data_IF_890790914806
#
_entry.id   IF_890790914806
#
_cell.length_a   1.000
_cell.length_b   1.000
_cell.length_c   1.000
_cell.angle_alpha   90.00
_cell.angle_beta   90.00
_cell.angle_gamma   90.00
#
_symmetry.space_group_name_H-M   'P 1'
#
loop_
_entity.id
_entity.type
_entity.pdbx_description
1 polymer ?
#
# COMPACT_ATOMS: atom_id res chain seq x y z
N UNK A 1 6.26 -7.14 8.57
CA UNK A 1 6.77 -5.20 8.14
C UNK A 1 4.97 -4.05 8.65
N UNK A 2 5.57 -3.34 9.01
CA UNK A 2 4.46 -2.20 9.78
C UNK A 2 4.86 -0.67 8.72
N UNK A 3 3.69 -0.36 8.40
CA UNK A 3 3.57 1.33 7.42
C UNK A 3 3.76 2.45 8.76
N UNK A 4 4.61 2.91 7.94
CA UNK A 4 5.31 4.14 8.85
C UNK A 4 4.62 5.29 8.26
N UNK A 5 4.20 5.75 7.13
CA UNK A 5 3.21 6.17 6.76
C UNK A 5 1.79 5.78 6.39
N UNK A 6 0.43 6.21 6.17
CA UNK A 6 -0.54 6.17 5.20
C UNK A 6 -0.96 7.51 4.46
N UNK A 7 -1.14 7.06 3.16
CA UNK A 7 -1.76 8.32 2.60
C UNK A 7 -3.25 7.18 1.69
N UNK A 8 -4.13 7.53 2.18
CA UNK A 8 -5.76 6.96 1.90
C UNK A 8 -6.16 7.30 0.28
N UNK A 9 -6.53 6.15 -0.13
CA UNK A 9 -7.88 6.44 -1.67
C UNK A 9 -8.99 5.55 -1.22
N UNK A 10 -9.84 6.35 -1.18
CA UNK A 10 -11.07 5.88 -1.09
C UNK A 10 -11.48 4.67 -2.67
N UNK A 11 -12.03 4.23 -2.22
CA UNK A 11 -12.75 3.33 -3.81
C UNK A 11 -14.04 4.39 -4.00
N UNK A 12 -14.16 4.52 -5.47
CA UNK A 12 -16.03 5.33 -5.96
C UNK A 12 -16.88 4.69 -6.21
N UNK A 13 -16.69 3.31 -5.72
CA UNK A 13 -17.59 2.28 -5.98
C UNK A 13 -17.54 1.41 -5.00
N UNK A 14 -18.55 0.80 -4.29
CA UNK A 14 -17.92 -1.18 -4.21
C UNK A 14 -17.39 -1.93 -5.31
N UNK A 15 -16.25 -2.38 -4.23
CA UNK A 15 -15.04 -3.18 -5.32
C UNK A 15 -15.22 -4.85 -5.11
N UNK A 16 -15.07 -5.88 -5.66
CA UNK A 16 -14.35 -6.86 -5.03
C UNK A 16 -13.19 -7.12 -6.00
N UNK A 17 -12.04 -7.93 -5.06
CA UNK A 17 -11.14 -8.34 -5.47
C UNK A 17 -10.53 -9.83 -5.38
N UNK A 18 -10.80 -10.53 -6.61
CA UNK A 18 -10.36 -11.87 -6.41
C UNK A 18 -8.02 -11.65 -6.41
N UNK A 19 -8.03 -12.40 -5.16
CA UNK A 19 -6.37 -12.36 -4.89
C UNK A 19 -5.66 -12.69 -6.06
N UNK A 20 -6.30 -14.41 -6.65
CA UNK A 20 -5.50 -14.54 -7.69
C UNK A 20 -5.39 -14.15 -8.94
N UNK A 21 -6.44 -13.83 -9.10
CA UNK A 21 -6.35 -12.92 -10.58
C UNK A 21 -5.90 -11.23 -10.29
N UNK A 22 -5.82 -10.62 -9.22
CA UNK A 22 -4.94 -9.38 -8.77
C UNK A 22 -3.39 -9.83 -8.73
N UNK A 23 -3.01 -11.54 -8.35
CA UNK A 23 -1.74 -11.79 -8.66
C UNK A 23 -1.36 -11.87 -9.97
N UNK A 24 -1.98 -12.34 -10.92
CA UNK A 24 -1.46 -12.53 -12.61
C UNK A 24 -1.31 -11.36 -13.10
N UNK A 25 -2.24 -10.38 -12.52
CA UNK A 25 -2.41 -9.01 -13.01
C UNK A 25 -0.84 -8.25 -12.71
N UNK A 26 -0.30 -8.60 -11.90
CA UNK A 26 0.60 -7.84 -10.80
C UNK A 26 1.99 -8.47 -11.73
N UNK A 27 1.23 -9.96 -11.95
CA UNK A 27 3.18 -10.68 -12.55
C UNK A 27 2.98 -10.33 -13.70
N UNK A 28 1.79 -9.79 -14.53
CA UNK A 28 2.53 -9.23 -16.02
C UNK A 28 3.14 -8.00 -16.27
N UNK A 29 3.34 -7.27 -14.58
CA UNK A 29 3.97 -5.77 -15.08
C UNK A 29 5.01 -6.20 -13.75
N UNK A 30 5.61 -7.50 -13.27
CA UNK A 30 6.81 -7.69 -12.54
C UNK A 30 8.00 -6.43 -12.54
N UNK A 31 8.00 -6.14 -11.42
CA UNK A 31 10.05 -5.65 -11.80
C UNK A 31 11.20 -6.36 -12.29
N UNK A 32 11.73 -5.14 -12.99
CA UNK A 32 12.89 -5.74 -14.00
C UNK A 32 13.82 -4.76 -13.85
N UNK A 33 14.92 -5.02 -13.47
CA UNK A 33 16.41 -3.86 -13.22
C UNK A 33 16.03 -2.97 -14.57
N UNK A 34 16.76 -1.89 -14.67
CA UNK A 34 17.10 -0.73 -15.63
C UNK A 34 17.79 -1.75 -16.06
N UNK A 35 17.92 -0.58 -17.53
CA UNK A 35 18.81 -0.90 -18.74
C UNK A 35 19.99 -0.21 -18.52
N UNK A 36 20.93 -0.16 -18.98
CA UNK A 36 22.27 0.27 -19.11
C UNK A 36 21.89 1.99 -19.52
N UNK A 37 20.87 2.32 -20.18
CA UNK A 37 20.38 3.74 -20.58
C UNK A 37 19.24 3.93 -20.08
N UNK A 38 18.64 3.32 -18.94
CA UNK A 38 17.77 3.72 -17.59
C UNK A 38 17.35 4.65 -17.54
N UNK A 39 17.12 5.58 -16.70
CA UNK A 39 17.21 6.55 -15.27
C UNK A 39 16.88 5.82 -14.67
N UNK A 40 15.65 5.10 -14.44
CA UNK A 40 14.19 4.55 -13.58
C UNK A 40 13.40 3.44 -13.88
N UNK A 41 13.39 2.56 -13.38
CA UNK A 41 12.61 1.77 -13.25
C UNK A 41 11.29 1.01 -12.49
N UNK A 42 10.19 0.74 -12.79
CA UNK A 42 9.27 0.49 -11.55
C UNK A 42 8.65 -0.66 -12.20
N UNK A 43 8.36 -2.08 -11.29
CA UNK A 43 7.19 -3.08 -11.13
C UNK A 43 7.01 -3.64 -9.84
N UNK A 44 5.99 -4.68 -10.37
CA UNK A 44 5.86 -5.35 -9.03
C UNK A 44 6.83 -6.05 -8.47
N UNK A 45 7.06 -6.70 -6.66
CA UNK A 45 7.50 -7.16 -6.13
C UNK A 45 7.05 -7.79 -5.20
N UNK A 46 7.56 -9.38 -4.53
CA UNK A 46 7.15 -9.69 -3.20
C UNK A 46 7.03 -8.75 -2.22
N UNK A 47 5.90 -8.55 -2.00
CA UNK A 47 5.53 -8.00 -0.14
C UNK A 47 6.66 -8.21 0.71
N UNK A 48 7.09 -9.85 0.94
CA UNK A 48 7.66 -10.41 1.56
C UNK A 48 9.08 -10.48 1.01
N UNK A 49 9.56 -9.94 0.08
CA UNK A 49 10.98 -9.95 -0.20
C UNK A 49 11.67 -10.78 -0.46
N UNK A 50 12.69 -11.30 -0.70
CA UNK A 50 13.33 -12.52 -1.49
C UNK A 50 12.98 -13.92 -0.95
N UNK A 51 11.90 -14.36 0.06
CA UNK A 51 11.83 -15.29 0.77
C UNK A 51 10.16 -15.14 -0.20
N UNK A 52 9.34 -14.57 -0.65
CA UNK A 52 8.24 -14.51 -1.07
C UNK A 52 8.42 -14.72 -2.66
N UNK A 53 7.49 -15.63 -3.01
CA UNK A 53 7.19 -16.02 -4.31
C UNK A 53 6.17 -15.33 -4.81
N UNK A 54 4.91 -14.43 -4.28
CA UNK A 54 3.87 -14.01 -4.59
C UNK A 54 4.06 -12.27 -5.00
N UNK A 55 3.10 -11.97 -5.64
CA UNK A 55 3.05 -10.67 -5.60
C UNK A 55 2.19 -10.00 -4.96
N UNK A 56 1.07 -10.65 -4.10
CA UNK A 56 -0.04 -10.25 -3.25
C UNK A 56 0.42 -11.35 -2.42
N UNK A 57 0.21 -10.48 -1.19
CA UNK A 57 -0.43 -11.45 0.46
C UNK A 57 -1.58 -10.56 0.67
N UNK A 58 -2.57 -11.93 0.78
CA UNK A 58 -3.82 -11.68 1.28
C UNK A 58 -4.08 -12.41 2.42
N UNK A 59 -4.96 -11.35 3.63
CA UNK A 59 -5.20 -11.98 4.54
C UNK A 59 -6.12 -11.06 5.55
N UNK A 60 -7.19 -11.41 6.64
CA UNK A 60 -8.10 -10.61 7.09
C UNK A 60 -9.33 -9.93 5.84
N UNK A 61 -8.93 -10.22 4.79
CA UNK A 61 -9.37 -9.83 3.79
C UNK A 61 -9.03 -8.22 3.29
N UNK A 62 -7.83 -8.46 3.24
CA UNK A 62 -6.62 -7.30 2.81
C UNK A 62 -5.94 -7.54 2.08
N UNK A 63 -5.43 -7.01 1.00
CA UNK A 63 -4.48 -7.79 -0.03
C UNK A 63 -3.65 -6.47 0.06
N UNK A 64 -1.85 -6.55 0.36
CA UNK A 64 -0.56 -5.87 0.46
C UNK A 64 -0.15 -6.32 -0.94
N UNK A 65 0.43 -5.48 -1.20
CA UNK A 65 1.06 -5.36 -2.76
C UNK A 65 2.25 -4.63 -2.61
N UNK A 66 3.50 -4.87 -3.49
CA UNK A 66 4.63 -3.83 -3.18
C UNK A 66 5.37 -3.27 -4.70
N UNK A 67 5.42 -2.22 -4.58
CA UNK A 67 5.35 -1.44 -5.77
C UNK A 67 7.48 -1.21 -5.53
N UNK A 68 8.05 -1.91 -6.40
CA UNK A 68 9.60 -1.98 -6.18
C UNK A 68 9.94 -0.82 -7.77
N UNK A 69 11.03 0.01 -7.11
CA UNK A 69 11.62 1.26 -7.53
C UNK A 69 12.65 1.53 -7.92
N UNK A 70 13.92 1.15 -8.97
CA UNK A 70 15.21 1.26 -9.20
C UNK A 70 15.03 2.30 -9.92
N UNK A 71 16.45 3.57 -9.26
CA UNK A 71 16.92 4.71 -9.97
C UNK A 71 18.30 4.98 -10.03
N UNK A 72 18.65 5.14 -11.15
CA UNK A 72 20.47 5.30 -11.24
C UNK A 72 20.88 6.87 -10.36
N UNK A 73 21.61 6.77 -9.61
CA UNK A 73 22.38 7.45 -9.04
C UNK A 73 23.19 8.48 -9.71
N UNK A 74 22.71 9.76 -9.85
CA UNK A 74 23.68 10.67 -10.78
C UNK A 74 23.67 11.63 -9.94
N UNK A 75 24.27 11.65 -9.26
CA UNK A 75 24.76 13.37 -8.46
C UNK A 75 25.02 14.29 -9.63
N UNK A 76 23.50 15.43 -9.29
CA UNK A 76 23.76 16.50 -10.09
C UNK A 76 25.01 17.48 -10.11
N UNK A 77 25.62 17.75 -8.76
CA UNK A 77 26.66 18.31 -8.83
C UNK A 77 28.09 17.54 -9.94
N UNK A 78 28.36 16.15 -9.62
CA UNK A 78 29.38 15.55 -10.62
C UNK A 78 28.61 15.61 -12.32
N UNK A 79 27.44 15.75 -12.66
CA UNK A 79 27.22 16.08 -14.14
C UNK A 79 27.78 17.31 -14.32
N UNK A 80 26.92 18.10 -13.70
CA UNK A 80 27.68 19.92 -13.65
C UNK A 80 28.95 19.86 -14.17
N UNK A 81 29.63 19.46 -12.97
CA UNK A 81 30.99 19.43 -12.99
C UNK A 81 31.86 18.74 -14.47
N UNK A 82 31.36 17.90 -14.63
CA UNK A 82 31.44 17.32 -16.28
C UNK A 82 31.17 17.72 -17.56
N UNK A 83 30.25 18.55 -17.35
CA UNK A 83 29.42 19.69 -18.39
C UNK A 83 29.87 20.87 -18.30
N UNK A 84 31.08 21.50 -17.14
CA UNK A 84 32.01 22.86 -17.48
C UNK A 84 32.70 22.38 -18.05
N UNK A 85 33.63 21.25 -17.50
CA UNK A 85 34.91 20.78 -17.87
C UNK A 85 35.12 21.01 -19.72
N UNK A 86 34.00 20.00 -20.24
CA UNK A 86 33.77 19.78 -21.55
C UNK A 86 33.26 21.26 -22.36
N UNK A 87 32.68 21.96 -21.79
CA UNK A 87 32.69 23.11 -22.09
C UNK A 87 33.74 24.14 -22.32
N UNK A 88 34.47 24.26 -20.94
CA UNK A 88 35.86 24.76 -21.07
C UNK A 88 36.53 23.89 -22.40
N UNK A 89 36.55 23.12 -22.48
CA UNK A 89 37.53 22.05 -23.37
C UNK A 89 37.50 22.93 -24.86
N UNK A 90 36.08 22.95 -25.29
CA UNK A 90 35.25 23.46 -26.58
C UNK A 90 35.26 25.27 -26.58
N UNK A 91 35.22 25.50 -25.57
CA UNK A 91 35.76 27.32 -25.54
C UNK A 91 36.82 27.61 -25.62
N UNK A 92 37.74 27.00 -25.27
CA UNK A 92 39.40 27.19 -25.47
C UNK A 92 39.88 26.40 -26.75
N UNK A 93 39.64 25.76 -27.08
CA UNK A 93 39.41 25.34 -28.71
C UNK A 93 39.51 26.07 -29.88
N UNK A 94 37.50 26.92 -29.33
CA UNK A 94 37.27 27.27 -30.77
C UNK A 94 37.38 28.72 -30.34
N UNK A 95 37.71 29.31 -29.29
CA UNK A 95 38.47 30.45 -28.76
C UNK A 95 36.61 31.44 -29.01
N UNK A 96 35.52 30.39 -28.57
CA UNK A 96 34.31 31.03 -28.93
C UNK A 96 34.12 30.34 -27.03
N UNK A 97 32.52 31.16 -26.87
CA UNK A 97 31.76 30.63 -25.30
C UNK A 97 30.93 29.61 -26.21
N UNK A 98 30.44 28.67 -25.13
CA UNK A 98 29.24 27.64 -25.24
C UNK A 98 28.27 27.44 -25.32
N UNK A 99 26.81 28.07 -25.98
CA UNK A 99 25.63 28.42 -25.83
C UNK A 99 24.56 27.71 -24.95
N UNK A 100 24.27 27.74 -24.80
CA UNK A 100 23.14 26.80 -23.63
C UNK A 100 22.24 25.76 -24.87
N UNK A 101 21.75 25.90 -25.88
CA UNK A 101 21.58 24.34 -26.27
C UNK A 101 22.57 23.59 -26.62
N UNK A 102 23.79 24.20 -26.78
CA UNK A 102 25.20 23.13 -26.88
C UNK A 102 25.45 22.67 -25.37
N UNK A 103 25.39 23.48 -24.38
CA UNK A 103 25.53 23.10 -23.09
C UNK A 103 24.66 22.66 -22.79
N UNK A 104 23.30 22.13 -22.95
CA UNK A 104 22.69 20.75 -22.91
C UNK A 104 22.66 19.97 -23.49
N UNK A 105 22.97 20.04 -24.87
CA UNK A 105 23.11 18.71 -25.70
C UNK A 105 24.59 18.33 -24.91
N UNK A 106 25.21 18.54 -24.56
CA UNK A 106 26.56 18.47 -23.75
C UNK A 106 26.24 17.71 -22.42
N UNK A 107 25.22 17.99 -22.02
CA UNK A 107 24.19 17.49 -20.62
C UNK A 107 24.01 16.31 -20.61
N UNK A 108 23.29 15.87 -22.03
CA UNK A 108 22.63 14.89 -22.51
C UNK A 108 23.34 13.61 -22.81
N UNK A 109 24.89 14.08 -23.38
CA UNK A 109 25.72 13.46 -24.02
C UNK A 109 26.47 12.70 -22.52
N UNK A 110 26.82 13.83 -21.54
CA UNK A 110 27.31 13.38 -20.42
C UNK A 110 26.49 12.19 -19.98
N UNK A 111 25.03 12.23 -19.41
CA UNK A 111 24.08 11.63 -18.91
C UNK A 111 24.23 10.60 -19.44
N UNK A 112 24.43 10.44 -21.10
CA UNK A 112 24.21 8.59 -21.53
C UNK A 112 25.28 8.01 -21.22
N UNK A 113 26.54 8.80 -21.53
CA UNK A 113 28.04 8.38 -20.87
C UNK A 113 28.01 7.14 -19.81
N UNK A 114 27.21 8.38 -18.38
CA UNK A 114 27.41 8.14 -17.43
C UNK A 114 26.34 7.25 -16.71
N UNK A 115 25.25 7.05 -17.89
CA UNK A 115 24.57 5.97 -16.83
C UNK A 115 24.71 4.46 -16.64
N UNK A 116 25.44 4.06 -17.72
CA UNK A 116 26.06 2.64 -17.41
C UNK A 116 27.02 2.43 -15.83
N UNK A 117 27.67 3.57 -15.71
CA UNK A 117 28.61 3.56 -14.64
C UNK A 117 27.51 3.95 -13.26
N UNK A 118 26.40 4.11 -13.18
CA UNK A 118 25.79 4.79 -12.18
C UNK A 118 25.43 3.79 -11.45
N UNK A 119 25.50 4.12 -10.18
CA UNK A 119 25.01 3.08 -9.12
C UNK A 119 23.20 2.68 -8.82
N UNK A 120 22.67 1.84 -8.51
CA UNK A 120 21.62 1.89 -8.56
C UNK A 120 21.15 2.24 -6.97
N UNK A 121 20.10 2.27 -6.99
CA UNK A 121 19.11 2.69 -5.53
C UNK A 121 18.04 1.94 -5.62
N UNK A 122 17.34 1.43 -4.75
CA UNK A 122 16.31 0.25 -4.96
C UNK A 122 15.05 0.92 -4.00
N UNK A 123 13.95 1.59 -4.27
CA UNK A 123 12.87 1.87 -3.03
C UNK A 123 11.62 0.90 -3.22
N UNK A 124 11.25 0.36 -1.90
CA UNK A 124 9.94 -0.60 -1.98
C UNK A 124 8.75 0.56 -1.65
N UNK A 125 7.77 0.22 -1.95
CA UNK A 125 6.37 1.01 -1.64
C UNK A 125 5.77 0.38 -1.74
N UNK A 126 5.11 0.50 -0.40
CA UNK A 126 3.95 -1.13 0.09
C UNK A 126 2.55 -0.27 0.34
N UNK A 127 1.14 -0.50 -0.84
CA UNK A 127 0.09 -0.48 -0.37
C UNK A 127 -0.95 -1.78 -0.42
N UNK A 128 -1.93 -1.39 0.70
CA UNK A 128 -2.90 -2.73 1.19
C UNK A 128 -4.45 -1.76 0.40
N UNK A 129 -4.89 -3.08 0.07
CA UNK A 129 -6.59 -2.83 -0.57
C UNK A 129 -7.31 -3.33 0.29
N UNK A 130 -8.02 -2.48 0.89
CA UNK A 130 -9.80 -3.28 1.73
C UNK A 130 -11.04 -3.01 1.49
N UNK A 131 -11.13 -3.73 0.38
CA UNK A 131 -12.41 -3.73 -0.58
C UNK A 131 -13.32 -3.80 0.85
N UNK A 132 -13.47 -4.32 1.82
CA UNK A 132 -14.15 -4.11 2.56
C UNK A 132 -14.65 -3.30 3.36
N UNK A 133 -13.26 -2.45 3.62
CA UNK A 133 -13.34 -0.89 4.53
C UNK A 133 -13.55 0.31 3.04
N UNK A 134 -13.66 -0.26 2.08
CA UNK A 134 -14.07 0.48 0.94
C UNK A 134 -12.36 1.76 0.43
N UNK A 135 -11.39 1.00 1.20
CA UNK A 135 -9.93 2.26 0.82
C UNK A 135 -8.77 1.17 0.26
N UNK A 136 -7.91 2.14 -0.25
CA UNK A 136 -6.85 1.78 -0.05
C UNK A 136 -5.39 2.48 0.48
N UNK A 137 -4.45 1.79 1.19
CA UNK A 137 -3.78 2.55 1.78
C UNK A 137 -2.29 2.39 1.45
N UNK A 138 -1.52 3.86 1.38
CA UNK A 138 -0.09 3.78 0.31
C UNK A 138 1.02 3.95 1.90
N UNK A 139 1.96 2.91 1.95
CA UNK A 139 3.11 3.54 3.30
C UNK A 139 3.88 4.77 2.31
N UNK A 140 3.44 5.95 2.53
CA UNK A 140 4.01 6.76 2.02
C UNK A 140 3.45 8.37 2.40
N UNK A 141 4.61 9.01 2.81
CA UNK A 141 4.02 10.57 3.62
C UNK A 141 4.00 11.48 2.11
N UNK A 142 4.70 10.68 1.11
CA UNK A 142 4.47 11.88 -0.81
C UNK A 142 3.45 11.58 -1.28
N UNK A 143 2.45 12.37 -1.40
CA UNK A 143 1.57 12.45 -2.14
C UNK A 143 1.83 11.74 -3.85
N UNK A 144 3.16 12.19 -4.24
CA UNK A 144 3.39 12.13 -5.60
C UNK A 144 3.85 10.48 -5.88
N UNK A 145 4.54 10.09 -4.44
CA UNK A 145 4.87 8.68 -4.23
C UNK A 145 3.69 7.58 -4.64
N UNK A 146 2.31 8.07 -3.70
CA UNK A 146 1.31 7.11 -3.43
C UNK A 146 0.93 7.29 -5.05
N UNK A 147 0.44 8.59 -5.83
CA UNK A 147 0.05 8.73 -7.06
C UNK A 147 0.48 7.75 -8.01
N UNK A 148 2.47 7.95 -7.91
CA UNK A 148 2.87 6.92 -8.70
C UNK A 148 2.64 5.37 -8.86
N UNK A 149 2.06 4.74 -7.56
CA UNK A 149 2.20 3.42 -7.09
C UNK A 149 0.79 3.62 -7.28
N UNK A 150 -0.54 4.29 -7.41
CA UNK A 150 -1.83 4.41 -7.92
C UNK A 150 -2.14 4.19 -9.33
N UNK A 151 -0.88 4.39 -9.94
CA UNK A 151 -1.20 5.30 -11.40
C UNK A 151 -0.53 3.59 -11.96
N UNK A 152 0.57 3.08 -11.38
CA UNK A 152 0.97 1.56 -12.39
C UNK A 152 0.13 0.23 -11.61
N UNK A 153 -0.44 0.60 -10.49
CA UNK A 153 -1.65 0.02 -10.32
C UNK A 153 -2.75 -0.46 -11.34
N UNK A 154 -3.35 1.36 -11.62
CA UNK A 154 -4.19 1.53 -12.38
C UNK A 154 -3.93 0.76 -14.34
N UNK A 155 -2.76 1.16 -14.34
CA UNK A 155 -1.99 0.36 -15.21
C UNK A 155 -1.93 -0.93 -15.75
N UNK A 156 -1.62 -2.07 -14.50
CA UNK A 156 -2.03 -3.47 -14.22
C UNK A 156 -3.50 -3.98 -14.24
N UNK A 157 -4.22 -3.17 -13.77
CA UNK A 157 -5.40 -3.45 -13.59
C UNK A 157 -6.42 -3.20 -14.48
N UNK A 158 -6.00 -2.54 -15.59
CA UNK A 158 -6.54 -1.29 -16.75
C UNK A 158 -7.64 -0.36 -16.57
N UNK A 159 -8.28 -0.37 -15.18
CA UNK A 159 -9.25 0.49 -14.14
C UNK A 159 -8.55 0.75 -12.73
N UNK A 160 -8.70 1.60 -12.43
CA UNK A 160 -8.93 1.86 -11.10
C UNK A 160 -9.59 3.05 -10.00
N UNK A 161 -11.24 2.48 -9.54
CA UNK A 161 -12.10 3.17 -9.35
C UNK A 161 -11.27 4.15 -7.56
N UNK A 162 -10.62 4.87 -7.58
CA UNK A 162 -9.69 5.49 -6.32
C UNK A 162 -9.86 6.69 -6.46
N UNK A 163 -10.07 7.84 -5.26
CA UNK A 163 -9.80 9.06 -5.05
C UNK A 163 -8.84 9.16 -3.82
N UNK A 164 -8.17 10.30 -3.79
CA UNK A 164 -8.09 10.93 -2.59
C UNK A 164 -9.27 11.18 -1.65
N UNK A 165 -9.56 10.97 -0.51
CA UNK A 165 -10.78 11.40 0.45
C UNK A 165 -11.11 12.47 0.55
N UNK A 166 -11.92 13.62 0.74
CA UNK A 166 -12.02 14.75 0.77
C UNK A 166 -13.06 14.95 2.47
N UNK A 167 -12.96 15.66 2.92
CA UNK A 167 -13.60 15.96 3.83
C UNK A 167 -14.23 17.29 4.71
N UNK A 168 -15.74 16.95 4.95
CA UNK A 168 -16.40 18.06 4.98
C UNK A 168 -16.21 19.55 5.66
N UNK A 169 -14.81 19.32 6.92
CA UNK A 169 -14.52 20.47 7.40
C UNK A 169 -12.83 20.67 7.11
N UNK A 170 -12.26 21.81 6.61
CA UNK A 170 -10.67 22.28 6.07
C UNK A 170 -9.97 21.40 7.37
N UNK A 171 -9.03 20.20 7.70
CA UNK A 171 -8.32 19.95 8.53
C UNK A 171 -7.79 20.72 9.10
N UNK A 172 -6.97 21.81 8.27
CA UNK A 172 -6.56 23.04 8.59
C UNK A 172 -7.03 24.05 10.34
N UNK A 173 -8.26 24.27 9.73
CA UNK A 173 -9.30 24.62 10.73
C UNK A 173 -10.03 23.99 11.46
N UNK A 174 -9.97 22.58 11.43
CA UNK A 174 -10.09 21.83 12.78
C UNK A 174 -9.49 21.49 13.68
N UNK A 175 -7.93 21.65 13.10
CA UNK A 175 -6.46 21.57 14.18
C UNK A 175 -6.12 22.90 14.74
N UNK A 176 -6.49 23.86 14.28
CA UNK A 176 -6.21 25.21 14.80
C UNK A 176 -7.49 25.67 16.09
N UNK A 177 -8.57 24.75 15.46
CA UNK A 177 -9.97 24.78 16.50
C UNK A 177 -9.59 23.70 18.05
N UNK A 178 -8.96 22.77 17.71
CA UNK A 178 -8.46 22.12 18.48
C UNK A 178 -7.33 22.60 19.78
N UNK A 179 -6.33 23.36 19.17
CA UNK A 179 -5.01 24.25 19.41
C UNK A 179 -5.36 25.06 20.41
N UNK A 180 -6.77 26.04 19.99
CA UNK A 180 -7.29 27.19 20.08
C UNK A 180 -8.43 26.66 21.52
N UNK A 181 -9.04 25.83 21.45
CA UNK A 181 -10.05 25.66 22.29
C UNK A 181 -11.28 25.64 21.38
N UNK A 182 -11.88 26.53 20.25
CA UNK A 182 -12.55 26.89 19.70
C UNK A 182 -13.60 25.66 19.62
N UNK A 183 -12.72 24.55 19.13
CA UNK A 183 -13.72 23.29 18.17
C UNK A 183 -13.22 22.25 19.77
N UNK A 184 -14.67 21.75 20.48
CA UNK A 184 -14.57 20.12 21.29
C UNK A 184 -13.33 19.49 20.31
N UNK A 185 -12.95 19.11 20.91
CA UNK A 185 -11.97 17.26 20.65
C UNK A 185 -12.55 16.26 21.03
N UNK A 186 -12.97 15.38 20.39
CA UNK A 186 -13.21 14.08 20.61
C UNK A 186 -12.20 13.21 21.72
N UNK A 187 -13.07 12.73 22.35
CA UNK A 187 -12.10 11.53 23.61
C UNK A 187 -10.97 10.76 22.93
N UNK A 188 -11.54 10.72 21.54
CA UNK A 188 -10.57 9.84 21.09
C UNK A 188 -8.94 10.54 20.45
N UNK A 189 -9.58 11.64 20.28
CA UNK A 189 -8.47 12.34 20.02
C UNK A 189 -7.26 13.08 21.23
N UNK A 190 -5.88 13.02 21.60
CA UNK A 190 -5.31 13.84 22.71
C UNK A 190 -4.07 14.38 21.28
N UNK A 191 -4.02 15.32 21.54
CA UNK A 191 -2.91 16.30 20.90
C UNK A 191 -1.88 15.94 21.55
N UNK A 192 -1.04 16.25 20.55
CA UNK A 192 0.87 15.63 20.77
C UNK A 192 1.48 17.04 21.11
N UNK A 193 2.85 16.87 20.47
CA UNK A 193 3.44 17.81 20.72
C UNK A 193 4.30 18.40 19.52
N UNK A 194 3.85 18.06 18.26
CA UNK A 194 4.78 18.76 17.18
C UNK A 194 3.48 19.09 16.17
N UNK A 195 3.94 20.21 15.94
CA UNK A 195 2.93 20.95 14.74
C UNK A 195 3.78 22.16 14.25
N UNK A 196 3.27 22.27 12.69
CA UNK A 196 3.54 23.35 12.06
C UNK A 196 2.43 23.74 11.62
N UNK A 197 2.62 25.75 12.07
CA UNK A 197 1.40 26.67 11.72
C UNK A 197 2.21 27.44 10.85
N UNK A 198 1.41 28.07 9.56
CA UNK A 198 1.31 28.89 8.63
C UNK A 198 1.03 30.35 8.62
N UNK A 199 1.14 31.26 8.22
CA UNK A 199 0.36 32.41 7.82
C UNK A 199 -0.40 32.50 6.43
N UNK A 200 -1.50 32.41 6.58
CA UNK A 200 -2.20 32.10 5.04
C UNK A 200 -1.52 33.06 4.03
N UNK A 201 -1.20 34.22 4.46
CA UNK A 201 -0.56 35.39 3.19
C UNK A 201 0.11 34.93 1.95
N UNK A 202 0.20 35.44 1.27
CA UNK A 202 1.15 35.27 0.45
C UNK A 202 2.63 35.72 0.43
N UNK A 203 3.00 36.72 1.59
CA UNK A 203 4.07 36.47 2.48
C UNK A 203 4.64 35.72 3.49
N UNK A 204 3.32 35.14 4.03
CA UNK A 204 3.53 34.32 5.13
C UNK A 204 4.60 33.67 5.84
N UNK A 205 4.64 33.55 6.74
CA UNK A 205 5.61 32.95 7.76
C UNK A 205 5.22 31.38 8.38
N UNK A 206 6.25 30.60 8.33
CA UNK A 206 5.69 28.76 8.62
C UNK A 206 6.86 28.97 10.15
N UNK A 207 6.06 28.71 10.81
CA UNK A 207 6.87 27.82 12.00
C UNK A 207 6.43 26.30 12.58
N UNK A 208 7.45 25.65 12.81
CA UNK A 208 7.31 24.36 13.07
C UNK A 208 7.52 24.37 14.48
N UNK A 209 7.00 23.67 15.14
CA UNK A 209 7.31 23.67 16.63
C UNK A 209 7.38 21.83 17.13
N UNK A 210 8.12 21.30 18.20
CA UNK A 210 8.55 20.26 18.06
C UNK A 210 8.93 20.31 19.99
N UNK A 211 8.05 19.64 20.10
CA UNK A 211 7.88 18.93 22.01
C UNK A 211 7.43 20.07 22.89
N UNK A 212 6.47 20.48 22.28
CA UNK A 212 5.92 21.78 22.96
C UNK A 212 4.35 21.47 23.02
N UNK A 213 3.83 21.36 24.55
CA UNK A 213 1.77 21.28 24.29
C UNK A 213 1.53 22.02 23.44
N UNK A 214 0.96 21.02 22.81
CA UNK A 214 -0.50 21.73 21.65
C UNK A 214 -1.47 22.91 21.84
N UNK A 215 -2.03 22.53 23.36
CA UNK A 215 -2.96 23.56 23.96
C UNK A 215 -2.19 24.46 24.86
N UNK A 216 -1.15 24.99 24.79
CA UNK A 216 -0.86 26.39 25.29
C UNK A 216 -0.12 27.93 24.88
N UNK A 217 -0.16 28.59 25.85
CA UNK A 217 -0.38 29.71 25.47
C UNK A 217 0.87 29.97 24.53
N UNK A 218 1.98 29.60 24.16
CA UNK A 218 2.74 29.99 22.89
C UNK A 218 2.07 29.44 21.83
N UNK A 219 1.35 28.05 21.94
CA UNK A 219 0.39 27.97 20.54
C UNK A 219 -0.77 29.26 19.94
N UNK A 220 -1.44 29.34 21.17
CA UNK A 220 -2.28 29.99 21.21
C UNK A 220 -1.94 31.60 20.39
N UNK A 221 -0.64 32.08 21.39
CA UNK A 221 -0.48 33.56 20.31
C UNK A 221 0.11 33.24 19.33
N UNK A 222 0.60 32.41 18.58
CA UNK A 222 0.40 32.31 17.11
C UNK A 222 -0.21 32.47 16.32
N UNK A 223 -1.40 31.50 17.26
CA UNK A 223 -2.82 31.21 16.19
C UNK A 223 -3.49 32.57 16.17
N UNK A 224 -3.68 33.30 17.85
CA UNK A 224 -4.40 34.73 17.45
C UNK A 224 -3.32 35.60 16.37
N UNK A 225 -2.12 35.59 16.22
CA UNK A 225 -1.22 36.23 14.98
C UNK A 225 -1.83 35.92 13.92
N UNK A 226 -2.74 35.34 13.75
CA UNK A 226 -3.23 34.90 12.13
C UNK A 226 -2.49 33.68 12.05
N UNK A 227 -1.91 32.56 12.68
CA UNK A 227 -1.38 31.63 11.84
C UNK A 227 -2.61 30.50 11.93
N UNK A 228 -2.58 29.41 11.19
CA UNK A 228 -3.33 28.21 11.31
C UNK A 228 -2.70 27.57 11.17
N UNK A 229 -2.50 26.17 11.59
CA UNK A 229 -2.14 24.93 12.01
C UNK A 229 -1.87 23.90 10.88
N UNK A 230 -1.57 23.67 9.89
CA UNK A 230 -1.73 22.84 9.06
C UNK A 230 -0.97 21.47 9.10
N UNK A 231 -0.14 21.48 10.16
CA UNK A 231 0.14 19.91 10.56
C UNK A 231 0.47 19.44 11.52
N UNK A 232 -0.02 18.43 12.42
CA UNK A 232 -0.84 17.85 14.22
C UNK A 232 -0.42 17.02 14.26
N UNK A 233 0.74 16.66 15.10
CA UNK A 233 0.88 15.52 16.31
C UNK A 233 -0.17 14.83 16.65
N UNK A 234 -0.78 13.84 16.63
CA UNK A 234 -2.10 13.53 17.62
C UNK A 234 -1.89 12.19 17.74
N UNK A 235 -2.50 11.40 19.54
CA UNK A 235 -2.92 10.00 19.32
C UNK A 235 -4.12 9.45 19.75
N UNK A 236 -4.54 8.51 18.91
CA UNK A 236 -6.16 8.14 18.59
C UNK A 236 -5.73 7.05 19.79
N UNK A 237 -7.26 7.32 20.49
CA UNK A 237 -7.66 6.25 21.30
C UNK A 237 -6.55 5.55 22.26
N UNK A 238 -5.47 6.76 22.67
CA UNK A 238 -4.35 6.05 23.63
C UNK A 238 -3.13 5.03 22.86
N UNK A 239 -3.74 4.78 21.60
CA UNK A 239 -3.13 3.39 21.02
C UNK A 239 -1.89 3.59 19.64
N UNK A 240 -2.77 5.01 18.78
CA UNK A 240 -1.78 5.00 17.50
C UNK A 240 -1.15 6.69 17.44
N UNK A 241 -0.02 6.89 17.95
CA UNK A 241 0.26 8.18 17.92
C UNK A 241 0.98 8.23 16.29
N UNK A 242 0.61 9.45 16.04
CA UNK A 242 1.14 9.85 14.36
C UNK A 242 1.26 12.04 14.29
N UNK A 243 1.87 11.82 12.80
CA UNK A 243 1.22 13.23 12.66
C UNK A 243 0.84 13.52 11.56
N UNK A 244 -0.51 14.47 11.38
CA UNK A 244 -1.78 14.53 10.57
C UNK A 244 -1.17 15.65 9.62
N UNK A 245 -1.24 16.04 8.43
CA UNK A 245 -1.17 17.06 7.39
C UNK A 245 -2.50 17.35 7.19
N UNK A 246 -2.53 19.15 6.43
CA UNK A 246 -4.39 19.20 5.77
C UNK A 246 -4.13 18.07 4.76
N UNK A 247 -3.40 17.79 4.44
CA UNK A 247 -3.69 16.50 2.68
C UNK A 247 -3.57 15.65 3.12
N UNK A 248 -4.58 15.21 4.51
CA UNK A 248 -4.85 14.12 5.23
C UNK A 248 -3.53 12.76 5.01
N UNK A 249 -2.40 13.13 5.10
CA UNK A 249 -1.08 12.43 5.44
C UNK A 249 -0.81 12.02 6.45
N UNK A 250 -1.19 10.82 6.98
CA UNK A 250 -0.63 10.28 8.27
C UNK A 250 0.95 10.04 8.05
N UNK A 251 1.98 10.55 9.06
CA UNK A 251 2.91 10.15 9.41
C UNK A 251 3.76 9.89 10.53
N UNK A 252 4.77 9.00 10.14
CA UNK A 252 5.24 8.67 11.43
C UNK A 252 4.39 7.78 12.55
N UNK A 253 3.51 6.97 11.87
CA UNK A 253 2.37 6.41 12.99
C UNK A 253 3.64 4.92 13.47
N UNK A 254 2.91 5.48 14.97
CA UNK A 254 3.97 4.39 16.19
C UNK A 254 2.68 4.19 16.76
N UNK A 255 2.82 2.70 16.91
CA UNK A 255 1.48 1.57 17.61
C UNK A 255 1.91 1.34 18.82
N UNK A 256 1.09 1.28 19.96
CA UNK A 256 1.07 1.09 21.53
C UNK A 256 1.92 0.08 21.96
N UNK A 257 2.17 -0.11 23.18
CA UNK A 257 2.89 -1.59 23.70
C UNK A 257 2.37 -2.19 23.24
N UNK A 258 0.73 -2.64 23.65
CA UNK A 258 0.51 -3.78 23.00
C UNK A 258 0.29 -4.59 21.83
N UNK A 259 0.41 -3.80 21.14
CA UNK A 259 0.89 -3.97 19.83
C UNK A 259 2.14 -5.03 19.34
N UNK A 260 2.83 -4.04 19.95
CA UNK A 260 4.65 -4.64 20.20
C UNK A 260 4.65 -5.80 20.80
N UNK A 261 3.68 -6.05 22.12
CA UNK A 261 3.79 -7.50 23.33
C UNK A 261 3.35 -8.43 21.74
N UNK A 262 2.47 -8.10 21.41
CA UNK A 262 1.59 -9.56 20.22
C UNK A 262 2.22 -9.53 19.82
N UNK A 263 3.56 -8.96 18.76
CA UNK A 263 4.18 -9.00 17.82
C UNK A 263 5.44 -9.86 18.29
N UNK A 264 5.95 -9.72 19.36
CA UNK A 264 6.88 -10.13 20.39
C UNK A 264 6.56 -11.88 20.91
N UNK A 265 5.25 -11.80 21.05
CA UNK A 265 4.91 -13.09 21.27
C UNK A 265 4.68 -14.19 20.23
N UNK A 266 5.27 -13.87 19.20
CA UNK A 266 5.57 -15.15 18.11
C UNK A 266 6.79 -15.35 17.95
N UNK A 267 7.35 -16.90 17.72
CA UNK A 267 8.13 -17.18 17.86
C UNK A 267 9.49 -16.28 16.86
N UNK A 268 10.63 -15.61 17.59
CA UNK A 268 11.40 -15.31 17.21
C UNK A 268 12.13 -15.70 15.35
N UNK A 269 11.71 -17.12 15.32
CA UNK A 269 12.53 -17.61 14.44
C UNK A 269 11.34 -18.15 13.12
N UNK A 270 10.45 -17.99 13.13
CA UNK A 270 9.05 -17.60 12.23
C UNK A 270 8.97 -16.21 11.87
N UNK A 271 9.71 -15.54 11.35
CA UNK A 271 10.02 -14.40 10.66
C UNK A 271 8.63 -14.35 9.49
N UNK A 272 8.10 -14.99 9.39
CA UNK A 272 6.32 -15.13 8.40
C UNK A 272 5.30 -14.83 8.92
N UNK A 273 5.04 -15.70 10.23
CA UNK A 273 4.43 -15.49 11.25
C UNK A 273 3.89 -14.13 11.82
N UNK A 274 5.61 -13.57 11.95
CA UNK A 274 5.86 -12.04 11.95
C UNK A 274 5.29 -11.41 11.77
N UNK A 275 5.87 -11.37 10.33
CA UNK A 275 5.38 -10.59 9.14
C UNK A 275 3.50 -10.80 9.32
N UNK A 276 2.84 -12.05 9.12
CA UNK A 276 1.34 -11.88 9.34
C UNK A 276 0.64 -11.23 10.45
N UNK A 277 0.88 -11.44 12.10
CA UNK A 277 0.33 -10.70 12.90
C UNK A 277 0.82 -9.67 12.91
N UNK A 278 1.74 -9.12 12.45
CA UNK A 278 2.30 -7.40 12.49
C UNK A 278 0.83 -7.06 11.17
N UNK A 279 0.91 -7.59 10.28
CA UNK A 279 0.27 -6.99 9.03
C UNK A 279 -1.28 -7.15 9.16
N UNK A 280 -1.96 -8.43 10.15
CA UNK A 280 -3.45 -8.52 10.67
C UNK A 280 -3.66 -7.32 11.73
N UNK A 281 -2.91 -6.97 12.26
CA UNK A 281 -2.97 -5.93 13.51
C UNK A 281 -3.01 -4.59 13.09
N UNK A 282 -1.86 -4.10 12.22
CA UNK A 282 -1.66 -3.31 11.78
C UNK A 282 -3.14 -2.85 10.50
N UNK A 283 -4.06 -3.60 9.83
CA UNK A 283 -4.82 -3.36 9.22
C UNK A 283 -5.99 -2.96 9.65
N UNK A 284 -6.16 -4.39 11.17
CA UNK A 284 -7.35 -3.75 12.33
C UNK A 284 -7.31 -2.44 12.74
N UNK A 285 -6.16 -2.21 13.14
CA UNK A 285 -6.40 -0.57 13.57
C UNK A 285 -6.05 0.60 12.78
N UNK A 286 -5.50 0.36 11.68
CA UNK A 286 -6.22 1.36 10.58
C UNK A 286 -7.57 1.30 10.35
N UNK A 287 -7.63 0.43 10.00
CA UNK A 287 -9.96 0.50 9.64
C UNK A 287 -10.59 0.77 10.17
N UNK A 288 -10.16 1.16 11.72
CA UNK A 288 -10.53 1.56 12.84
C UNK A 288 -10.51 2.81 12.87
N UNK A 289 -9.16 3.31 12.63
CA UNK A 289 -8.51 5.06 12.94
C UNK A 289 -9.28 5.45 11.36
N UNK A 290 -8.51 5.13 10.36
CA UNK A 290 -8.96 5.99 9.44
C UNK A 290 -10.63 6.53 9.28
N UNK A 291 -12.16 5.98 9.17
CA UNK A 291 -13.14 6.28 8.82
C UNK A 291 -13.22 6.76 10.36
N UNK A 292 -12.96 6.53 11.70
CA UNK A 292 -12.65 7.77 12.75
C UNK A 292 -12.47 9.15 12.68
N UNK A 293 -10.99 9.39 11.79
CA UNK A 293 -10.54 10.26 11.82
C UNK A 293 -11.50 11.02 10.35
N UNK A 294 -11.43 10.60 9.21
CA UNK A 294 -12.80 11.15 8.73
C UNK A 294 -13.87 11.85 9.52
N UNK A 295 -14.78 11.27 10.35
CA UNK A 295 -15.61 11.81 11.39
C UNK A 295 -15.31 12.80 12.37
N UNK A 296 -14.16 12.70 12.72
CA UNK A 296 -13.82 13.99 13.80
C UNK A 296 -13.26 15.06 12.46
N UNK A 297 -12.88 14.89 11.61
CA UNK A 297 -13.17 16.17 10.43
C UNK A 297 -13.90 16.59 9.83
N UNK A 298 -15.21 16.15 10.34
CA UNK A 298 -16.62 16.86 10.09
C UNK A 298 -17.42 15.88 8.97
N UNK A 299 -16.72 14.05 9.37
CA UNK A 299 -17.14 13.79 7.97
C UNK A 299 -16.54 13.52 6.69
N UNK A 300 -16.39 12.73 5.75
CA UNK A 300 -16.35 12.38 4.54
C UNK A 300 -17.76 12.83 3.37
N UNK A 301 -16.85 13.13 2.66
CA UNK A 301 -17.52 13.76 1.27
C UNK A 301 -17.93 12.74 0.60
N UNK A 302 -19.42 12.34 0.76
CA UNK A 302 -19.36 10.74 -0.22
C UNK A 302 -19.74 10.98 -1.45
N UNK A 303 -19.90 12.52 -1.86
CA UNK A 303 -21.30 12.54 -3.30
C UNK A 303 -20.36 12.24 -4.35
N UNK A 304 -18.77 12.08 -4.51
CA UNK A 304 -18.47 10.86 -5.48
C UNK A 304 -18.02 9.46 -5.30
N UNK A 305 -19.30 9.24 -4.68
CA UNK A 305 -19.02 7.46 -3.93
C UNK A 305 -20.27 6.98 -4.27
N UNK A 306 -20.25 5.85 -5.30
CA UNK A 306 -21.59 5.39 -5.91
C UNK A 306 -22.11 4.74 -4.88
N UNK A 307 -22.74 4.21 -3.71
CA UNK A 307 -22.70 3.06 -2.90
C UNK A 307 -23.84 2.17 -3.32
N UNK A 308 -24.65 2.26 -3.80
CA UNK A 308 -26.07 1.19 -4.59
C UNK A 308 -25.50 0.55 -5.59
N UNK A 309 -24.57 0.34 -6.27
CA UNK A 309 -23.48 -0.36 -7.36
C UNK A 309 -23.52 -2.00 -6.65
N UNK A 310 -24.07 -3.15 -7.19
CA UNK A 310 -23.26 -4.23 -7.20
C UNK A 310 -21.83 -4.19 -7.28
N UNK A 311 -20.99 -4.75 -6.24
CA UNK A 311 -19.54 -4.67 -6.30
C UNK A 311 -19.33 -5.40 -7.83
N UNK A 312 -17.83 -4.35 -8.34
CA UNK A 312 -17.29 -4.61 -9.57
C UNK A 312 -16.06 -5.08 -9.01
N UNK A 313 -16.03 -6.08 -9.77
CA UNK A 313 -14.76 -6.70 -9.91
C UNK A 313 -13.11 -6.14 -10.19
N UNK A 314 -12.72 -6.08 -9.57
CA UNK A 314 -11.66 -4.51 -10.25
C UNK A 314 -10.55 -5.75 -11.02
N UNK A 315 -10.76 -7.05 -11.46
CA UNK A 315 -9.48 -7.56 -12.02
C UNK A 315 -9.99 -7.98 -13.55
N UNK A 316 -11.63 -7.92 -13.75
CA UNK A 316 -12.56 -8.33 -14.60
C UNK A 316 -11.78 -6.75 -15.85
N UNK A 317 -11.70 -7.55 -17.25
CA UNK A 317 -11.52 -6.33 -18.48
C UNK A 317 -12.72 -6.05 -18.38
N UNK A 318 -13.11 -4.66 -18.10
CA UNK A 318 -14.21 -3.83 -18.95
C UNK A 318 -13.89 -3.98 -19.87
N UNK A 319 -14.87 -4.43 -20.92
CA UNK A 319 -15.14 -4.21 -22.83
C UNK A 319 -16.10 -3.29 -22.76
N UNK A 320 -15.70 -1.77 -22.24
CA UNK A 320 -16.31 -1.03 -22.79
C UNK A 320 -15.63 0.26 -22.92
N UNK A 321 -15.40 1.35 -24.46
CA UNK A 321 -15.86 1.57 -25.24
C UNK A 321 -15.20 2.63 -26.21
N UNK A 322 -14.31 1.99 -27.10
CA UNK A 322 -13.84 3.01 -28.55
C UNK A 322 -14.04 1.78 -29.81
N UNK A 323 -14.16 1.70 -30.55
CA UNK A 323 -14.52 0.84 -31.65
C UNK A 323 -13.71 0.95 -32.97
N UNK A 324 -13.69 -0.01 -33.67
CA UNK A 324 -12.58 -0.29 -34.95
C UNK A 324 -11.45 -0.04 -34.28
N UNK A 325 -10.42 -1.59 -34.11
CA UNK A 325 -9.42 -2.37 -34.99
C UNK A 325 -8.92 -3.56 -34.91
N UNK A 326 -9.35 -4.20 -35.71
CA UNK A 326 -8.53 -6.12 -35.52
C UNK A 326 -8.92 -6.89 -35.16
N UNK A 327 -10.05 -7.98 -34.99
CA UNK A 327 -9.49 -8.97 -35.21
C UNK A 327 -8.60 -10.23 -35.37
N UNK A 328 -7.94 -10.92 -34.81
CA UNK A 328 -7.91 -12.24 -35.01
C UNK A 328 -7.48 -12.64 -33.45
N UNK A 329 -7.46 -13.87 -33.35
CA UNK A 329 -6.98 -14.97 -32.65
C UNK A 329 -8.11 -15.72 -31.49
N UNK A 330 -8.66 -16.06 -31.64
CA UNK A 330 -9.88 -16.91 -30.78
C UNK A 330 -9.11 -18.23 -29.99
N UNK A 331 -9.14 -18.75 -28.88
CA UNK A 331 -9.73 -19.98 -28.31
C UNK A 331 -9.15 -20.06 -26.83
N UNK A 332 -10.43 -20.23 -26.40
CA UNK A 332 -10.47 -21.10 -24.80
C UNK A 332 -11.19 -19.92 -23.67
N UNK A 333 -12.24 -19.58 -23.24
CA UNK A 333 -12.04 -20.88 -21.98
C UNK A 333 -14.11 -21.36 -21.55
N UNK A 334 -14.51 -22.38 -21.30
CA UNK A 334 -15.50 -22.82 -21.02
C UNK A 334 -15.67 -22.36 -19.10
N UNK A 335 -16.08 -21.77 -18.57
CA UNK A 335 -16.70 -21.55 -17.95
C UNK A 335 -17.24 -22.85 -16.83
N UNK A 336 -16.95 -23.56 -15.79
CA UNK A 336 -16.84 -24.33 -15.17
C UNK A 336 -17.49 -24.02 -13.08
N UNK A 337 -18.06 -22.69 -13.21
CA UNK A 337 -18.40 -22.79 -11.90
C UNK A 337 -19.61 -23.30 -11.56
N UNK A 338 -19.47 -24.78 -10.36
CA UNK A 338 -20.17 -25.57 -10.08
C UNK A 338 -20.07 -26.90 -10.04
N UNK A 339 -18.88 -27.16 -10.35
CA UNK A 339 -18.41 -28.71 -10.17
C UNK A 339 -17.92 -28.92 -9.01
N UNK A 340 -17.98 -30.40 -8.45
CA UNK A 340 -17.52 -30.49 -7.52
C UNK A 340 -15.58 -30.78 -7.82
N UNK A 341 -15.11 -30.29 -6.87
CA UNK A 341 -13.71 -30.51 -7.02
C UNK A 341 -12.98 -31.80 -7.68
N UNK A 342 -12.32 -32.43 -8.75
CA UNK A 342 -12.40 -33.33 -9.15
C UNK A 342 -11.32 -34.19 -8.16
N UNK A 343 -10.40 -33.47 -7.75
CA UNK A 343 -9.35 -33.83 -6.39
C UNK A 343 -9.98 -34.38 -5.03
N UNK A 344 -11.49 -33.42 -4.69
CA UNK A 344 -12.00 -33.99 -3.48
C UNK A 344 -11.78 -35.46 -2.74
N UNK A 345 -11.99 -36.44 -3.54
CA UNK A 345 -12.00 -37.51 -2.99
C UNK A 345 -10.52 -37.89 -2.77
N UNK A 346 -9.49 -37.67 -3.15
CA UNK A 346 -8.26 -38.32 -2.71
C UNK A 346 -7.59 -37.49 -2.04
N UNK A 347 -7.91 -35.65 -1.74
CA UNK A 347 -7.85 -35.36 -0.70
C UNK A 347 -8.62 -35.84 0.84
N UNK A 348 -9.79 -36.07 0.57
CA UNK A 348 -10.66 -36.93 1.76
C UNK A 348 -9.93 -37.93 2.11
N UNK A 349 -9.48 -39.00 1.51
CA UNK A 349 -8.73 -40.21 2.11
C UNK A 349 -7.15 -39.43 1.88
N UNK A 350 -6.63 -38.73 2.02
CA UNK A 350 -5.32 -38.73 2.21
C UNK A 350 -5.83 -38.08 3.94
N UNK A 351 -6.37 -37.04 3.97
CA UNK A 351 -7.10 -36.50 5.15
C UNK A 351 -7.50 -37.39 6.25
N UNK A 352 -8.15 -38.55 6.06
CA UNK A 352 -8.49 -39.38 6.81
C UNK A 352 -7.14 -40.25 7.46
N UNK A 353 -6.78 -40.66 6.60
CA UNK A 353 -5.16 -41.42 6.57
C UNK A 353 -4.02 -40.80 7.39
N UNK A 354 -3.95 -39.48 7.38
CA UNK A 354 -2.81 -38.94 7.65
C UNK A 354 -3.61 -38.71 9.43
N UNK A 355 -4.80 -38.67 9.39
CA UNK A 355 -5.84 -38.29 11.24
C UNK A 355 -5.64 -36.23 11.45
N UNK A 356 -4.98 -35.77 9.98
CA UNK A 356 -4.83 -34.66 10.49
C UNK A 356 -4.88 -33.62 8.89
N UNK A 357 -5.45 -32.23 8.77
CA UNK A 357 -5.68 -32.08 7.93
C UNK A 357 -5.01 -30.35 8.38
N UNK A 358 -4.61 -29.87 7.21
CA UNK A 358 -4.33 -28.25 7.04
C UNK A 358 -4.39 -28.25 5.74
N UNK A 359 -4.63 -26.49 5.65
CA UNK A 359 -4.91 -25.97 3.94
C UNK A 359 -3.04 -26.27 3.56
N UNK A 360 -2.03 -26.06 3.99
CA UNK A 360 -0.57 -25.72 3.32
C UNK A 360 -0.04 -27.57 3.49
N UNK A 361 -1.03 -28.61 4.32
CA UNK A 361 -0.14 -29.91 4.32
C UNK A 361 -1.40 -30.00 2.74
N UNK A 362 -2.48 -30.03 2.66
CA UNK A 362 -3.13 -30.42 1.36
C UNK A 362 -2.69 -29.39 0.25
N UNK A 363 -1.88 -28.51 0.15
CA UNK A 363 -1.42 -27.72 -0.67
C UNK A 363 -0.16 -28.60 -1.64
N UNK A 364 0.60 -28.53 -0.68
CA UNK A 364 2.24 -29.54 -0.88
C UNK A 364 1.94 -30.73 -1.34
N UNK A 365 0.85 -31.69 -0.50
CA UNK A 365 0.49 -32.99 -0.94
C UNK A 365 0.14 -32.96 -2.67
N UNK A 366 -0.78 -32.38 -2.99
CA UNK A 366 -1.24 -32.20 -3.97
C UNK A 366 -1.26 -31.27 -5.03
N UNK A 367 0.17 -30.47 -4.89
CA UNK A 367 0.78 -29.63 -5.59
C UNK A 367 -0.53 -28.34 -6.85
N UNK A 368 -1.19 -28.26 -5.32
CA UNK A 368 -2.50 -27.01 -6.16
C UNK A 368 -2.34 -25.61 -5.44
N UNK A 369 -2.75 -24.64 -5.69
CA UNK A 369 -2.68 -23.60 -5.07
C UNK A 369 -3.47 -23.67 -3.84
N UNK A 370 -2.99 -22.10 -3.02
CA UNK A 370 -3.37 -22.57 -1.60
C UNK A 370 -5.24 -22.14 -1.72
N UNK A 371 -5.89 -21.23 -2.54
CA UNK A 371 -7.48 -21.20 -2.18
C UNK A 371 -7.94 -22.81 -3.01
N UNK A 372 -7.66 -22.98 -3.48
CA UNK A 372 -7.88 -24.62 -4.18
C UNK A 372 -7.91 -25.77 -3.04
N UNK A 373 -6.33 -25.63 -1.93
CA UNK A 373 -6.70 -25.96 -1.35
C UNK A 373 -7.41 -26.02 -0.08
N UNK A 374 -7.66 -24.69 0.41
CA UNK A 374 -8.36 -23.86 1.30
C UNK A 374 -9.77 -24.11 0.95
N UNK A 375 -10.36 -24.44 -0.25
CA UNK A 375 -11.76 -24.80 -0.32
C UNK A 375 -12.19 -26.04 -0.13
N UNK A 376 -11.17 -26.87 -0.64
CA UNK A 376 -11.33 -28.25 -0.66
C UNK A 376 -11.33 -28.48 0.87
N UNK A 377 -10.13 -28.06 1.71
CA UNK A 377 -10.63 -27.97 3.20
C UNK A 377 -11.80 -27.42 3.88
N UNK A 378 -12.22 -26.44 3.47
CA UNK A 378 -13.44 -26.19 3.65
C UNK A 378 -14.82 -27.06 3.39
N UNK A 379 -14.37 -27.67 2.48
CA UNK A 379 -15.62 -28.48 1.57
C UNK A 379 -15.53 -29.92 2.89
N UNK A 380 -14.37 -29.87 3.24
CA UNK A 380 -13.88 -31.23 3.97
C UNK A 380 -14.97 -30.77 5.47
N UNK A 381 -14.83 -29.48 5.87
CA UNK A 381 -15.40 -29.17 6.90
C UNK A 381 -17.03 -29.27 6.95
N UNK A 382 -17.33 -28.62 5.62
CA UNK A 382 -18.88 -28.67 5.58
C UNK A 382 -19.40 -30.21 4.90
N UNK A 383 -18.69 -31.20 4.95
CA UNK A 383 -19.19 -31.95 4.66
C UNK A 383 -18.66 -33.16 6.14
N UNK A 384 -18.73 -32.74 6.88
CA UNK A 384 -18.18 -33.67 8.40
C UNK A 384 -16.98 -34.30 8.47
N UNK A 385 -16.43 -34.32 7.52
CA UNK A 385 -14.71 -34.62 7.77
C UNK A 385 -13.85 -34.21 8.49
N UNK A 386 -13.51 -33.10 8.66
CA UNK A 386 -12.92 -32.64 9.21
C UNK A 386 -13.79 -31.45 10.61
N UNK A 387 -12.93 -31.45 11.78
CA UNK A 387 -13.18 -29.83 12.87
C UNK A 387 -12.93 -28.45 12.09
N UNK A 388 -13.66 -27.48 12.62
CA UNK A 388 -13.23 -26.42 12.32
C UNK A 388 -12.09 -26.17 12.87
N UNK A 389 -10.87 -24.54 12.53
CA UNK A 389 -10.16 -24.62 12.55
C UNK A 389 -9.59 -24.44 13.63
N UNK A 390 -8.55 -24.82 14.42
CA UNK A 390 -7.88 -24.47 15.51
C UNK A 390 -7.17 -23.74 15.83
N UNK A 391 -6.26 -23.45 17.03
CA UNK A 391 -5.52 -21.85 17.22
C UNK A 391 -4.47 -22.07 16.17
N UNK A 392 -4.08 -23.44 15.56
CA UNK A 392 -2.78 -23.42 14.44
C UNK A 392 -3.12 -23.29 13.35
N UNK A 393 -3.94 -23.32 12.67
CA UNK A 393 -4.89 -23.43 11.81
C UNK A 393 -5.11 -25.41 11.26
N UNK A 394 -4.61 -26.33 12.10
CA UNK A 394 -4.73 -27.18 12.09
C UNK A 394 -6.15 -27.96 12.56
N UNK A 395 -6.84 -29.42 11.65
CA UNK A 395 -8.03 -29.13 11.80
C UNK A 395 -8.02 -30.94 12.48
N UNK A 396 -8.71 -31.56 13.26
CA UNK A 396 -9.56 -32.48 13.30
C UNK A 396 -9.50 -33.24 12.68
N UNK A 397 -9.45 -34.53 12.05
CA UNK A 397 -10.27 -35.48 11.21
C UNK A 397 -11.76 -35.88 12.58
N UNK A 398 -12.80 -36.12 11.87
CA UNK A 398 -13.47 -36.62 12.42
C UNK A 398 -14.27 -37.67 12.07
N UNK A 399 -13.25 -38.39 10.87
CA UNK A 399 -13.90 -39.87 10.10
C UNK A 399 -12.98 -40.30 10.54
N UNK A 400 -13.57 -41.74 10.92
CA UNK A 400 -12.12 -43.34 11.61
C UNK A 400 -11.74 -43.55 10.38
N UNK A 401 -9.98 -44.03 10.20
CA UNK A 401 -9.43 -44.49 8.86
C UNK A 401 -10.64 -46.03 8.73
N UNK A 402 -10.37 -46.42 7.68
CA UNK A 402 -11.19 -47.37 7.15
C UNK A 402 -10.16 -48.95 7.29
N UNK A 403 -10.69 -49.66 8.64
CA UNK A 403 -10.06 -50.90 9.14
C UNK A 403 -9.72 -51.74 8.07
N UNK A 404 -8.65 -51.66 7.38
CA UNK A 404 -8.45 -53.18 6.56
C UNK A 404 -8.68 -54.47 6.62
N UNK A 405 -9.66 -54.74 6.59
CA UNK A 405 -9.74 -56.31 6.26
C UNK A 405 -9.39 -57.18 5.26
#
# INVERSE_FOLDING_TARGET
MIFKHARVFRFTKPVSIDPDQLEQKLQADQFKPCGPQEMSRSGWASPLGKKGEYMVYAAGGCMLICLKKEEKILPGPVIKEMVEERCEEIEFEQSRKVRKKERDEIKEQITLECLPKAFSRTKRIFAYLSPKDGFMVVDSASAKVAEDLTSMLRKSLGSLPVRPPVVQQAPAFTFTGWSNETIDKPDTITLGTKATLVDPSEEGGKVRVDGIDLGSDEIRNHIDAGMQVTEISLEWDNNVKFVLDEQLAIKGIKFGETFQEKIDDVDADDALAKFDAAFGLMTLELSRMIPGLFEVLGGEDDSAIVTDEAPVELTEYQKNSVSEAESIASFATEDHAGQPDNLYPEVEMFVVGEQRASISGVQRKFKIGYNRAAHLVEELERKGVVSPAGNDGAREVLKAPAMAS
#
